data_IF_972212183748
#
_entry.id   IF_972212183748
#
_cell.length_a   1.000
_cell.length_b   1.000
_cell.length_c   1.000
_cell.angle_alpha   90.00
_cell.angle_beta   90.00
_cell.angle_gamma   90.00
#
_symmetry.space_group_name_H-M   'P 1'
#
loop_
_entity.id
_entity.type
_entity.pdbx_description
1 polymer ?
#
# COMPACT_ATOMS: atom_id res chain seq x y z
N UNK A 1 -17.37 27.26 -1.33
CA UNK A 1 -16.13 26.46 -0.83
C UNK A 1 -16.19 25.46 -1.45
N UNK A 2 -14.94 25.02 -1.80
CA UNK A 2 -14.83 23.73 -2.31
C UNK A 2 -14.51 22.70 -0.52
N UNK A 3 -15.34 22.17 -0.55
CA UNK A 3 -15.19 21.36 0.88
C UNK A 3 -14.17 20.46 0.55
N UNK A 4 -12.53 20.39 0.86
CA UNK A 4 -11.61 19.70 1.10
C UNK A 4 -12.01 18.24 1.56
N UNK A 5 -11.76 16.83 0.80
CA UNK A 5 -12.15 15.86 1.64
C UNK A 5 -10.73 16.04 2.15
N UNK A 6 -10.98 15.64 3.45
CA UNK A 6 -9.62 15.45 4.15
C UNK A 6 -9.31 14.17 3.67
N UNK A 7 -7.69 13.83 3.75
CA UNK A 7 -6.92 12.87 3.63
C UNK A 7 -6.40 12.27 5.00
N UNK A 8 -5.71 11.12 4.88
CA UNK A 8 -4.61 11.00 6.14
C UNK A 8 -3.32 11.43 5.68
N UNK A 9 -2.21 11.76 6.63
CA UNK A 9 -0.90 12.24 6.57
C UNK A 9 -0.44 10.81 5.79
N UNK A 10 0.86 11.28 5.21
CA UNK A 10 2.23 10.48 4.84
C UNK A 10 2.91 10.63 6.00
N UNK A 11 3.30 9.56 7.09
CA UNK A 11 4.37 9.44 7.43
C UNK A 11 5.94 8.59 6.87
N UNK A 12 6.78 9.91 6.69
CA UNK A 12 8.44 9.79 6.43
C UNK A 12 8.67 9.50 7.55
N UNK A 13 9.75 8.34 7.64
CA UNK A 13 11.21 7.74 8.84
C UNK A 13 11.86 7.00 7.83
N UNK A 14 13.14 8.60 8.15
CA UNK A 14 14.81 7.91 7.78
C UNK A 14 15.50 7.62 8.54
N UNK A 15 16.05 6.32 8.53
CA UNK A 15 16.70 5.70 9.61
C UNK A 15 18.20 5.35 8.77
N UNK A 16 19.11 5.41 9.92
CA UNK A 16 20.70 5.07 8.70
C UNK A 16 20.91 3.32 8.97
N UNK A 17 21.66 2.84 8.14
CA UNK A 17 21.48 1.53 7.48
C UNK A 17 23.44 1.35 8.14
N UNK A 18 23.18 -0.04 8.69
CA UNK A 18 24.63 -0.10 9.00
C UNK A 18 26.01 0.34 7.94
N UNK A 19 25.53 0.25 6.90
CA UNK A 19 26.63 1.13 5.66
C UNK A 19 26.80 2.26 5.51
N UNK A 20 26.20 2.99 6.42
CA UNK A 20 26.00 4.51 6.77
C UNK A 20 25.03 5.10 5.97
N UNK A 21 24.49 4.17 4.75
CA UNK A 21 23.30 4.56 4.21
C UNK A 21 22.54 5.21 4.75
N UNK A 22 20.78 6.12 4.11
CA UNK A 22 19.84 6.31 4.83
C UNK A 22 18.86 5.82 4.06
N UNK A 23 18.02 4.49 4.53
CA UNK A 23 16.80 4.08 4.15
C UNK A 23 15.70 4.92 4.50
N UNK A 24 14.54 5.47 3.72
CA UNK A 24 13.76 6.34 3.81
C UNK A 24 12.30 5.08 3.64
N UNK A 25 11.75 5.62 4.52
CA UNK A 25 10.49 4.71 4.59
C UNK A 25 9.25 5.51 4.23
N UNK A 26 8.12 5.46 3.83
CA UNK A 26 6.98 6.26 3.57
C UNK A 26 5.75 5.50 4.09
N UNK A 27 5.09 5.24 5.06
CA UNK A 27 3.94 4.56 5.43
C UNK A 27 2.31 5.92 4.77
N UNK A 28 1.44 5.18 4.03
CA UNK A 28 0.58 5.95 3.64
C UNK A 28 -1.18 4.66 3.65
N UNK A 29 -2.01 5.81 3.68
CA UNK A 29 -3.02 5.20 3.97
C UNK A 29 -4.02 5.84 3.07
N UNK A 30 -4.47 5.76 1.72
CA UNK A 30 -5.23 6.42 0.73
C UNK A 30 -6.35 6.72 0.55
N UNK A 31 -7.18 7.83 0.57
CA UNK A 31 -8.58 8.36 0.64
C UNK A 31 -9.28 6.71 -0.43
N UNK A 32 -10.37 6.01 0.52
CA UNK A 32 -10.96 4.82 0.27
C UNK A 32 -12.02 5.27 -0.87
N UNK A 33 -12.23 4.11 -1.36
CA UNK A 33 -13.32 3.88 -3.01
C UNK A 33 -14.73 4.01 -2.33
N UNK A 34 -14.76 4.42 -1.24
CA UNK A 34 -16.33 4.70 -0.82
C UNK A 34 -17.33 5.38 -1.55
N UNK A 35 -18.21 5.62 -2.23
CA UNK A 35 -18.69 6.18 -3.22
C UNK A 35 -18.29 6.03 -4.80
N UNK A 36 -17.84 4.88 -4.74
CA UNK A 36 -17.82 4.79 -6.06
C UNK A 36 -15.99 4.39 -6.47
N UNK A 37 -15.09 4.78 -7.60
CA UNK A 37 -14.25 4.16 -8.00
C UNK A 37 -13.60 5.62 -8.22
N UNK A 38 -13.91 6.12 -10.03
CA UNK A 38 -13.91 6.98 -10.53
C UNK A 38 -14.25 8.24 -8.95
N UNK A 39 -15.21 8.65 -8.89
CA UNK A 39 -15.37 9.81 -7.89
C UNK A 39 -14.25 10.19 -7.03
N UNK A 40 -13.79 8.89 -6.31
CA UNK A 40 -12.83 8.92 -5.19
C UNK A 40 -11.31 8.91 -5.73
N UNK A 41 -11.14 8.25 -7.14
CA UNK A 41 -9.59 8.37 -7.54
C UNK A 41 -9.13 9.77 -8.03
N UNK A 42 -9.60 11.17 -8.49
CA UNK A 42 -8.79 12.02 -8.00
C UNK A 42 -8.26 12.47 -6.73
N UNK A 43 -8.78 12.36 -5.48
CA UNK A 43 -8.10 12.29 -4.45
C UNK A 43 -6.93 11.40 -4.07
N UNK A 44 -7.33 9.87 -4.48
CA UNK A 44 -5.99 9.41 -4.49
C UNK A 44 -4.62 10.12 -5.42
N UNK A 45 -4.83 10.21 -6.31
CA UNK A 45 -3.98 10.94 -7.52
C UNK A 45 -3.03 12.06 -6.77
N UNK A 46 -3.93 12.68 -6.04
CA UNK A 46 -3.45 14.16 -5.03
C UNK A 46 -2.16 13.44 -4.37
N UNK A 47 -2.77 12.38 -3.15
CA UNK A 47 -1.78 11.62 -2.67
C UNK A 47 -0.39 11.14 -2.86
N UNK A 48 -0.81 10.65 -4.35
CA UNK A 48 0.11 9.63 -5.61
C UNK A 48 1.45 10.49 -5.90
N UNK A 49 0.83 12.26 -6.33
CA UNK A 49 1.69 13.50 -6.86
C UNK A 49 2.67 13.51 -5.37
N UNK A 50 1.91 13.93 -3.92
CA UNK A 50 3.07 14.30 -3.32
C UNK A 50 4.22 13.21 -3.09
N UNK A 51 3.60 12.07 -3.15
CA UNK A 51 4.49 10.70 -3.09
C UNK A 51 5.37 10.68 -3.74
N UNK A 52 5.03 10.80 -5.38
CA UNK A 52 6.18 10.79 -6.61
C UNK A 52 6.81 12.30 -6.28
N UNK A 53 7.08 13.06 -5.99
CA UNK A 53 7.46 14.53 -5.66
C UNK A 53 8.66 14.49 -4.70
N UNK A 54 8.00 13.56 -3.35
CA UNK A 54 8.84 13.48 -2.58
C UNK A 54 9.79 12.41 -2.67
N UNK A 55 9.61 11.12 -3.18
CA UNK A 55 10.29 10.38 -4.31
C UNK A 55 11.27 10.72 -5.10
N UNK A 56 11.07 11.56 -5.73
CA UNK A 56 11.70 12.50 -6.70
C UNK A 56 13.01 13.20 -5.85
N UNK A 57 12.90 14.05 -4.65
CA UNK A 57 13.56 14.83 -4.15
C UNK A 57 14.40 14.14 -3.46
N UNK A 58 13.80 13.14 -2.71
CA UNK A 58 14.65 12.17 -2.24
C UNK A 58 16.01 11.07 -2.85
N UNK A 59 15.48 11.40 -3.96
CA UNK A 59 16.23 10.26 -5.11
C UNK A 59 17.67 11.20 -5.36
N UNK A 60 17.54 12.73 -5.77
CA UNK A 60 18.51 13.89 -5.66
C UNK A 60 19.16 14.21 -4.44
N UNK A 61 18.89 13.67 -3.66
CA UNK A 61 19.57 14.38 -2.18
C UNK A 61 20.25 12.95 -1.45
N UNK A 62 20.23 11.45 -1.86
CA UNK A 62 20.75 10.87 -1.71
C UNK A 62 21.32 9.97 -2.42
N UNK A 63 22.75 9.62 -1.97
CA UNK A 63 23.91 9.20 -2.54
C UNK A 63 23.45 7.92 -3.17
N UNK A 64 23.07 6.80 -2.19
CA UNK A 64 21.87 5.71 -2.46
C UNK A 64 20.84 5.84 -2.11
N UNK A 65 20.17 5.67 -2.92
CA UNK A 65 18.23 6.17 -2.66
C UNK A 65 17.53 4.75 -2.55
N UNK A 66 17.84 4.61 -1.06
CA UNK A 66 16.80 3.36 -0.38
C UNK A 66 15.77 3.47 -0.39
N UNK A 67 14.35 3.70 -0.84
CA UNK A 67 13.17 4.26 -0.28
C UNK A 67 12.16 3.35 -0.32
N UNK A 68 11.54 3.15 0.21
CA UNK A 68 10.15 1.99 0.17
C UNK A 68 9.35 2.73 0.80
N UNK A 69 7.84 2.83 -0.35
CA UNK A 69 6.69 3.50 0.02
C UNK A 69 6.12 2.09 -0.20
N UNK A 70 5.00 2.08 1.29
CA UNK A 70 4.37 1.29 1.52
C UNK A 70 2.84 1.67 2.52
N UNK A 71 1.97 0.70 2.23
CA UNK A 71 0.86 0.91 2.71
C UNK A 71 -0.70 0.11 2.50
N UNK A 72 -1.84 0.79 2.42
CA UNK A 72 -3.12 0.46 1.34
C UNK A 72 -3.49 2.03 0.33
N UNK A 73 -3.31 1.55 -0.78
CA UNK A 73 -3.10 2.53 -1.44
C UNK A 73 -4.75 2.27 -2.27
N UNK A 74 -6.14 1.64 -1.58
CA UNK A 74 -7.01 1.64 -2.12
C UNK A 74 -7.33 2.25 -3.31
N UNK A 75 -6.02 1.40 -4.00
CA UNK A 75 -6.44 1.01 -6.04
C UNK A 75 -5.47 -0.25 -6.15
N UNK A 76 -5.69 -1.10 -7.50
CA UNK A 76 -4.88 -1.89 -8.13
C UNK A 76 -3.66 -1.64 -8.28
N UNK A 77 -2.54 -3.21 -8.66
CA UNK A 77 -1.67 -2.35 -8.62
C UNK A 77 -1.38 -2.39 -10.76
N UNK A 78 -2.49 -2.09 -10.73
CA UNK A 78 -2.68 -2.37 -12.37
C UNK A 78 -3.73 -0.65 -12.46
N UNK A 79 -3.98 -0.22 -11.75
CA UNK A 79 -4.67 0.50 -12.00
C UNK A 79 -3.76 2.61 -12.34
N UNK A 80 -4.35 3.54 -11.97
CA UNK A 80 -3.63 4.88 -13.13
C UNK A 80 -2.50 5.08 -11.86
N UNK A 81 -2.69 4.73 -10.39
CA UNK A 81 -2.02 5.78 -9.62
C UNK A 81 -0.58 4.66 -9.75
N UNK A 82 -1.08 3.51 -9.88
CA UNK A 82 0.81 2.93 -9.72
C UNK A 82 1.56 3.13 -10.97
N UNK A 83 1.05 3.43 -12.21
CA UNK A 83 1.50 4.40 -13.03
C UNK A 83 2.15 5.63 -12.60
N UNK A 84 1.31 6.20 -12.04
CA UNK A 84 2.00 7.78 -11.65
C UNK A 84 3.21 7.56 -10.85
N UNK A 85 3.03 6.49 -10.06
CA UNK A 85 4.19 6.15 -8.70
C UNK A 85 5.17 5.98 -9.55
N UNK A 86 5.38 4.79 -10.42
CA UNK A 86 6.63 4.29 -11.18
C UNK A 86 6.73 4.84 -12.32
N UNK A 87 6.12 5.66 -12.61
CA UNK A 87 6.80 7.29 -13.23
C UNK A 87 7.76 8.21 -12.84
N UNK A 88 8.52 7.75 -12.45
CA UNK A 88 9.19 8.96 -11.28
C UNK A 88 10.44 8.73 -11.92
N UNK A 89 11.35 9.63 -11.36
CA UNK A 89 12.91 9.47 -11.60
C UNK A 89 13.33 8.78 -10.61
N UNK A 90 12.50 8.44 -9.13
CA UNK A 90 12.88 8.12 -8.15
C UNK A 90 12.84 5.96 -8.85
N UNK A 91 12.54 6.01 -9.98
CA UNK A 91 12.33 4.65 -10.28
C UNK A 91 11.65 3.64 -9.75
N UNK A 92 10.63 3.80 -9.35
CA UNK A 92 9.87 3.42 -8.13
C UNK A 92 8.88 2.14 -9.07
N UNK A 93 9.08 0.67 -8.34
CA UNK A 93 8.64 -0.55 -8.87
C UNK A 93 7.55 -0.86 -8.06
N UNK A 94 6.55 -1.39 -8.55
CA UNK A 94 5.26 -1.93 -7.78
C UNK A 94 5.28 -3.20 -7.56
N UNK A 95 6.03 -3.92 -6.28
CA UNK A 95 6.07 -5.23 -5.78
C UNK A 95 5.25 -6.02 -5.84
N UNK A 96 3.82 -6.02 -5.95
CA UNK A 96 2.52 -6.65 -5.73
C UNK A 96 1.81 -6.52 -7.23
N UNK A 97 2.57 -6.67 -8.08
CA UNK A 97 2.02 -6.46 -9.53
C UNK A 97 1.97 -7.65 -9.54
N UNK A 98 0.66 -8.19 -10.42
CA UNK A 98 1.22 -9.64 -10.65
C UNK A 98 1.05 -10.72 -9.50
N UNK A 99 0.90 -10.71 -8.19
CA UNK A 99 0.91 -11.13 -7.30
C UNK A 99 -0.40 -11.87 -7.17
N UNK A 100 -0.07 -13.40 -7.02
CA UNK A 100 -1.90 -14.09 -6.80
C UNK A 100 -2.14 -13.98 -5.41
N UNK A 101 -3.57 -13.66 -5.49
CA UNK A 101 -4.51 -13.72 -4.16
C UNK A 101 -4.99 -12.19 -4.15
N UNK A 102 -5.20 -11.37 -2.87
CA UNK A 102 -5.57 -10.57 -2.36
C UNK A 102 -5.48 -10.50 -1.39
N UNK A 103 -5.28 -8.60 -0.59
CA UNK A 103 -5.26 -8.50 0.58
C UNK A 103 -6.56 -7.56 1.18
N UNK A 104 -7.54 -7.75 0.78
CA UNK A 104 -9.00 -7.49 0.95
C UNK A 104 -9.61 -8.05 0.37
N UNK A 105 -10.71 -8.42 0.56
CA UNK A 105 -11.65 -8.98 0.00
C UNK A 105 -13.47 -8.48 -0.02
N UNK A 106 -13.86 -7.83 -1.00
CA UNK A 106 -15.25 -7.59 -1.74
C UNK A 106 -15.76 -8.00 -2.23
N UNK A 107 -17.46 -8.45 -1.55
CA UNK A 107 -17.97 -9.43 -2.33
C UNK A 107 -17.82 -10.56 -3.53
N UNK A 108 -16.80 -11.58 -2.38
CA UNK A 108 -16.41 -12.48 -2.46
C UNK A 108 -15.06 -12.72 -3.62
N UNK A 109 -14.95 -11.37 -4.14
CA UNK A 109 -13.54 -11.08 -5.11
C UNK A 109 -12.40 -10.23 -3.86
N UNK A 110 -11.34 -11.43 -3.77
CA UNK A 110 -10.03 -10.97 -3.84
C UNK A 110 -9.34 -9.68 -4.51
N UNK A 111 -8.57 -8.40 -3.93
CA UNK A 111 -8.23 -7.79 -4.42
C UNK A 111 -6.90 -7.12 -3.74
N UNK A 112 -5.78 -6.92 -3.96
CA UNK A 112 -4.54 -6.05 -3.76
C UNK A 112 -4.68 -4.69 -3.69
N UNK A 113 -4.42 -4.17 -2.58
CA UNK A 113 -4.67 -2.74 -2.36
C UNK A 113 -3.48 -2.21 -1.10
N UNK A 114 -2.98 -3.18 -0.24
CA UNK A 114 -1.68 -3.13 0.84
C UNK A 114 -0.87 -3.07 -0.53
N UNK A 115 -0.03 -2.08 -0.75
CA UNK A 115 1.64 -2.48 -1.47
C UNK A 115 2.61 -2.02 -1.15
N UNK A 116 3.58 -2.36 -1.78
CA UNK A 116 5.19 -1.94 -1.85
C UNK A 116 5.51 -1.68 -3.28
N UNK A 117 5.94 -0.15 -2.94
CA UNK A 117 6.62 0.42 -4.24
C UNK A 117 8.18 0.50 -3.47
N UNK A 118 9.44 0.14 -4.43
CA UNK A 118 10.48 0.53 -3.84
C UNK A 118 11.14 1.16 -5.07
N UNK A 119 12.74 1.55 -4.54
CA UNK A 119 13.53 2.22 -5.88
C UNK A 119 14.20 1.02 -5.95
N UNK A 120 15.09 0.91 -7.11
CA UNK A 120 15.97 -0.25 -7.67
C UNK A 120 16.85 -0.66 -6.99
N UNK A 121 17.20 0.12 -5.74
CA UNK A 121 18.66 -0.10 -5.08
C UNK A 121 18.09 -0.82 -3.74
N UNK A 122 16.72 -1.08 -3.63
CA UNK A 122 16.57 -1.97 -2.55
C UNK A 122 16.37 -3.13 -2.70
N UNK A 123 17.54 -4.21 -1.69
CA UNK A 123 17.71 -5.30 -1.80
C UNK A 123 16.48 -6.53 -1.20
N UNK A 124 15.60 -6.36 -2.23
CA UNK A 124 14.29 -7.48 -1.99
C UNK A 124 14.36 -8.99 -2.20
N UNK A 125 14.34 -9.36 -0.98
CA UNK A 125 14.42 -11.06 -1.29
C UNK A 125 12.70 -11.52 -1.34
N UNK A 126 11.83 -11.24 -0.82
CA UNK A 126 10.60 -11.84 -1.13
C UNK A 126 9.29 -10.75 -0.38
N UNK A 127 8.81 -11.44 -1.28
CA UNK A 127 6.89 -10.24 -1.14
C UNK A 127 6.23 -11.61 -0.62
N UNK A 128 5.00 -11.27 0.46
CA UNK A 128 4.20 -12.13 0.55
C UNK A 128 2.82 -11.81 1.21
N UNK A 129 1.76 -12.00 0.78
CA UNK A 129 0.39 -11.65 1.53
C UNK A 129 0.48 -12.65 2.72
N UNK A 130 0.15 -12.07 3.60
CA UNK A 130 0.87 -13.07 5.07
C UNK A 130 -1.29 -13.91 5.28
N UNK A 131 -1.28 -14.67 4.42
CA UNK A 131 -2.43 -15.36 4.95
C UNK A 131 -2.31 -16.62 6.14
N UNK A 132 -2.36 -16.07 7.31
CA UNK A 132 -2.46 -16.84 8.55
C UNK A 132 -4.17 -17.14 8.62
N UNK A 133 -4.47 -19.35 8.78
CA UNK A 133 -5.57 -19.56 9.29
C UNK A 133 -6.55 -18.58 10.39
N UNK A 134 -5.47 -17.65 11.30
CA UNK A 134 -6.22 -16.70 12.28
C UNK A 134 -6.68 -15.79 12.15
N UNK A 135 -6.23 -15.24 10.78
CA UNK A 135 -6.53 -13.86 9.92
C UNK A 135 -8.07 -14.36 9.26
N UNK A 136 -8.29 -15.76 8.99
CA UNK A 136 -9.32 -15.99 7.95
C UNK A 136 -10.68 -16.03 9.00
N UNK A 137 -11.67 -16.11 8.35
CA UNK A 137 -12.54 -16.56 8.76
C UNK A 137 -13.68 -17.15 7.88
N UNK A 138 -14.84 -17.75 7.42
CA UNK A 138 -15.67 -18.73 6.58
C UNK A 138 -16.86 -17.08 5.71
N UNK A 139 -16.44 -17.25 4.44
CA UNK A 139 -17.27 -15.87 3.96
C UNK A 139 -18.69 -16.87 3.77
N UNK A 140 -19.48 -16.75 4.59
CA UNK A 140 -20.99 -17.44 4.67
C UNK A 140 -22.07 -17.15 3.43
N UNK A 141 -21.49 -15.52 3.13
CA UNK A 141 -22.06 -15.11 1.98
C UNK A 141 -21.87 -16.03 0.33
N UNK A 142 -20.60 -15.32 0.11
CA UNK A 142 -20.25 -15.64 -0.97
C UNK A 142 -19.04 -16.88 -1.18
N UNK A 143 -19.26 -17.39 0.00
CA UNK A 143 -18.05 -18.87 -0.11
C UNK A 143 -16.49 -18.57 0.14
N UNK A 144 -16.17 -19.55 0.48
CA UNK A 144 -14.35 -19.45 0.66
C UNK A 144 -14.19 -18.59 2.03
N UNK A 145 -12.99 -18.01 2.10
CA UNK A 145 -12.59 -17.49 3.18
C UNK A 145 -12.51 -15.89 3.07
N UNK A 146 -12.87 -15.01 3.88
CA UNK A 146 -12.51 -13.64 4.09
C UNK A 146 -11.59 -13.23 5.17
N UNK A 147 -10.73 -11.94 5.15
CA UNK A 147 -10.51 -11.67 6.41
C UNK A 147 -11.19 -11.51 7.64
N UNK A 148 -10.80 -11.85 8.87
CA UNK A 148 -11.55 -11.82 10.21
C UNK A 148 -11.63 -10.52 10.72
N UNK A 149 -12.37 -9.80 10.48
CA UNK A 149 -12.35 -8.10 10.51
C UNK A 149 -12.65 -8.22 12.26
N UNK A 150 -12.03 -6.91 12.78
CA UNK A 150 -12.73 -6.56 14.35
C UNK A 150 -13.82 -6.13 13.82
N UNK A 151 -14.59 -5.65 13.02
CA UNK A 151 -16.18 -4.59 13.20
C UNK A 151 -16.56 -5.15 11.66
N UNK A 152 -17.48 -5.55 11.43
CA UNK A 152 -18.99 -5.27 10.28
C UNK A 152 -19.64 -3.79 11.18
N UNK A 153 -19.49 -3.06 10.40
CA UNK A 153 -20.13 -1.67 10.54
C UNK A 153 -20.02 -1.21 11.96
N UNK A 154 -21.14 -1.57 12.58
CA UNK A 154 -20.93 -0.87 14.19
C UNK A 154 -20.50 -2.02 15.36
N UNK A 155 -20.66 -3.21 14.82
CA UNK A 155 -20.47 -4.61 15.39
C UNK A 155 -19.42 -4.68 15.44
N UNK A 156 -18.85 -5.03 16.99
CA UNK A 156 -17.69 -5.78 16.81
C UNK A 156 -17.23 -7.28 17.01
N UNK A 157 -16.45 -7.82 16.02
CA UNK A 157 -16.38 -9.52 15.72
C UNK A 157 -15.40 -9.90 15.97
N UNK A 158 -15.05 -9.72 17.22
CA UNK A 158 -13.18 -10.35 18.17
C UNK A 158 -12.40 -9.89 16.52
N UNK A 159 -12.15 -10.32 15.78
CA UNK A 159 -10.87 -10.07 14.56
C UNK A 159 -9.72 -9.80 14.63
N UNK A 160 -8.96 -9.28 13.85
CA UNK A 160 -8.23 -8.56 13.42
C UNK A 160 -8.24 -6.82 12.54
N UNK A 161 -8.45 -7.23 11.23
CA UNK A 161 -8.28 -6.61 10.57
C UNK A 161 -9.13 -7.06 9.39
N UNK A 162 -9.71 -6.06 8.26
CA UNK A 162 -10.62 -6.54 7.00
C UNK A 162 -9.49 -6.45 5.86
N UNK A 163 -8.46 -6.19 5.96
CA UNK A 163 -7.34 -6.31 5.34
C UNK A 163 -6.14 -7.90 5.89
N UNK A 164 -5.72 -8.30 4.99
CA UNK A 164 -4.44 -9.30 5.22
C UNK A 164 -3.17 -8.24 5.20
N UNK A 165 -2.28 -8.87 6.15
CA UNK A 165 -1.04 -8.26 6.09
C UNK A 165 -0.33 -8.41 5.12
N UNK A 166 0.66 -7.53 4.66
CA UNK A 166 1.81 -7.80 3.55
C UNK A 166 3.27 -8.19 4.19
N UNK A 167 4.18 -8.60 3.41
CA UNK A 167 5.23 -8.39 4.18
C UNK A 167 6.58 -8.60 3.25
N UNK A 168 7.78 -8.04 3.13
CA UNK A 168 8.81 -7.89 2.43
C UNK A 168 9.99 -7.76 3.13
N UNK A 169 10.97 -8.92 2.84
CA UNK A 169 11.94 -8.92 3.47
C UNK A 169 13.01 -8.33 2.21
N UNK A 170 14.13 -7.92 3.14
CA UNK A 170 14.84 -6.75 2.43
C UNK A 170 16.53 -7.20 3.05
N UNK A 171 17.75 -7.24 2.65
CA UNK A 171 19.02 -7.67 2.89
C UNK A 171 20.10 -6.54 2.54
N UNK A 172 19.87 -5.54 3.64
CA UNK A 172 21.03 -3.97 3.15
C UNK A 172 22.43 -4.88 3.69
#
# INVERSE_FOLDING_TARGET
>A
MKRSTPTRDILHVAGKLHSGDTLDVMVCHLPSRSGGKARTEPFRMVVADIIARTADSLVQVRQHPYLIVMGDFNDYPTDRLTDRLTDTKAGLRNLMKGMPGGTYRYRGEWGIFDQFFVSAEVPVKCVEILRFPFLLEEDGKYGGDKPFRTYYGMRYQGGYSDHLPVGMEVSF
#
